data_IF_677020420008
#
_entry.id   IF_677020420008
#
_cell.length_a   1.000
_cell.length_b   1.000
_cell.length_c   1.000
_cell.angle_alpha   90.00
_cell.angle_beta   90.00
_cell.angle_gamma   90.00
#
_symmetry.space_group_name_H-M   'P 1'
#
loop_
_entity.id
_entity.type
_entity.pdbx_description
1 polymer ?
#
# COMPACT_ATOMS: atom_id res chain seq x y z
N UNK A 1 0.61 -0.11 5.96
CA UNK A 1 2.10 1.23 6.12
C UNK A 1 3.41 0.60 6.20
N UNK A 2 3.88 1.57 6.72
CA UNK A 2 5.78 1.46 7.32
C UNK A 2 6.13 0.55 8.12
N UNK A 3 4.94 0.62 8.79
CA UNK A 3 5.25 0.28 10.49
C UNK A 3 5.40 -1.84 10.51
N UNK A 4 4.62 -2.19 8.87
CA UNK A 4 4.55 -3.53 8.65
C UNK A 4 5.91 -4.02 8.15
N UNK A 5 6.99 -2.66 7.57
CA UNK A 5 8.57 -3.26 7.68
C UNK A 5 8.90 -3.02 9.23
N UNK A 6 8.74 -2.15 9.50
CA UNK A 6 9.57 -2.17 10.95
C UNK A 6 9.37 -2.98 11.96
N UNK A 7 7.98 -3.46 11.96
CA UNK A 7 7.99 -4.79 12.71
C UNK A 7 8.22 -6.08 12.12
N UNK A 8 8.64 -6.04 10.86
CA UNK A 8 9.23 -7.04 10.06
C UNK A 8 8.15 -8.60 10.08
N UNK A 9 7.30 -7.94 9.87
CA UNK A 9 5.65 -8.36 9.76
C UNK A 9 4.98 -8.59 7.96
N UNK A 10 5.77 -8.76 6.92
CA UNK A 10 5.66 -8.54 6.02
C UNK A 10 5.47 -10.15 5.22
N UNK A 11 5.71 -11.01 5.86
CA UNK A 11 5.20 -12.72 6.00
C UNK A 11 3.84 -12.85 6.55
N UNK A 12 3.62 -12.38 7.43
CA UNK A 12 2.40 -12.34 8.05
C UNK A 12 0.95 -11.42 7.48
N UNK A 13 1.53 -10.56 6.73
CA UNK A 13 0.68 -9.55 5.83
C UNK A 13 0.19 -10.61 4.71
N UNK A 14 1.35 -11.02 3.75
CA UNK A 14 0.80 -11.80 2.85
C UNK A 14 -0.35 -13.08 3.39
N UNK A 15 0.44 -13.36 4.19
CA UNK A 15 -0.67 -14.76 5.04
C UNK A 15 -1.92 -14.42 5.24
N UNK A 16 -2.46 -12.89 5.82
CA UNK A 16 -3.76 -12.60 6.06
C UNK A 16 -4.22 -12.20 4.98
N UNK A 17 -3.53 -11.73 3.87
CA UNK A 17 -3.92 -11.39 2.43
C UNK A 17 -4.68 -12.32 1.55
N UNK A 18 -3.70 -13.38 1.59
CA UNK A 18 -3.84 -14.38 0.59
C UNK A 18 -4.66 -15.51 1.34
N UNK A 19 -5.27 -15.23 2.88
CA UNK A 19 -6.32 -16.23 3.25
C UNK A 19 -7.98 -15.17 3.24
N UNK A 20 -7.71 -14.24 3.23
CA UNK A 20 -8.79 -13.37 2.82
C UNK A 20 -9.07 -12.84 1.47
N UNK A 21 -8.39 -12.69 0.59
CA UNK A 21 -8.79 -12.59 -1.03
C UNK A 21 -8.60 -10.95 -0.69
N UNK A 22 -8.28 -10.13 0.17
CA UNK A 22 -8.85 -8.75 0.14
C UNK A 22 -7.81 -8.12 -0.89
N UNK A 23 -7.79 -7.21 -1.06
CA UNK A 23 -6.64 -6.23 -2.09
C UNK A 23 -6.35 -5.27 -0.99
N UNK A 24 -4.48 -5.33 -1.59
CA UNK A 24 -4.05 -4.55 -0.70
C UNK A 24 -3.01 -3.16 -1.14
N UNK A 25 -3.05 -2.20 -0.24
CA UNK A 25 -2.51 -1.23 -1.11
C UNK A 25 -1.09 -0.98 -0.17
N UNK A 26 -0.03 -0.40 -0.61
CA UNK A 26 1.17 -0.20 0.21
C UNK A 26 1.63 1.54 0.24
N UNK A 27 1.62 1.94 1.10
CA UNK A 27 2.22 3.17 1.40
C UNK A 27 3.59 3.53 0.67
N UNK A 28 3.76 4.90 0.30
CA UNK A 28 5.14 5.32 -0.47
C UNK A 28 6.11 4.73 0.88
N UNK A 29 6.32 4.74 2.25
CA UNK A 29 7.07 4.07 3.38
C UNK A 29 6.87 2.24 3.46
N UNK A 30 5.95 1.76 2.53
CA UNK A 30 5.76 0.18 2.71
C UNK A 30 5.30 -0.31 1.45
N UNK A 31 6.80 0.53 0.35
CA UNK A 31 6.67 -0.12 -0.83
C UNK A 31 7.90 -1.62 -0.02
N UNK A 32 7.29 -2.64 -1.24
CA UNK A 32 8.21 -4.07 -0.59
C UNK A 32 7.48 -4.41 0.42
N UNK A 33 6.86 -4.01 1.38
CA UNK A 33 5.75 -4.76 2.46
C UNK A 33 5.34 -5.94 2.03
N UNK A 34 4.67 -5.53 0.72
CA UNK A 34 3.94 -6.61 0.08
C UNK A 34 4.29 -6.67 -1.19
N UNK A 35 4.63 -7.72 -1.77
CA UNK A 35 5.67 -7.91 -2.91
C UNK A 35 4.30 -7.48 -4.46
N UNK A 36 5.06 -6.32 -5.35
CA UNK A 36 4.34 -6.15 -6.35
C UNK A 36 3.75 -6.50 -7.42
N UNK A 37 4.11 -7.75 -7.52
CA UNK A 37 4.09 -8.91 -8.59
C UNK A 37 2.68 -9.47 -8.07
N UNK A 38 2.54 -9.67 -7.07
CA UNK A 38 1.34 -10.28 -6.16
C UNK A 38 -0.58 -9.59 -6.87
N UNK A 39 -1.05 -10.40 -7.48
CA UNK A 39 -2.45 -10.52 -7.76
C UNK A 39 -2.94 -9.08 -7.12
N UNK A 40 -3.15 -9.63 -5.95
CA UNK A 40 -3.82 -8.64 -4.96
C UNK A 40 -3.30 -7.09 -4.46
N UNK A 41 -2.06 -7.11 -4.82
CA UNK A 41 -1.46 -5.36 -4.93
C UNK A 41 -2.08 -4.77 -5.75
N UNK A 42 -3.13 -3.22 -5.47
CA UNK A 42 -3.28 -2.43 -6.45
C UNK A 42 -2.13 -1.30 -6.10
N UNK A 43 -0.97 -1.46 -5.71
CA UNK A 43 -0.13 -0.18 -6.18
C UNK A 43 -0.11 0.63 -5.00
N UNK A 44 0.62 2.04 -4.89
CA UNK A 44 0.36 3.05 -3.85
C UNK A 44 -0.90 4.01 -3.85
N UNK A 45 -1.20 3.99 -2.84
CA UNK A 45 -2.15 5.38 -2.82
C UNK A 45 -1.82 6.58 -2.58
N UNK A 46 -3.07 7.40 -2.47
CA UNK A 46 -2.74 9.19 -2.37
C UNK A 46 -2.56 9.96 -3.52
N UNK A 47 -1.80 10.58 -3.18
CA UNK A 47 -1.79 11.77 -4.25
C UNK A 47 -0.97 11.77 -5.58
N UNK A 48 0.10 10.64 -5.59
CA UNK A 48 0.97 9.79 -6.43
C UNK A 48 0.86 8.44 -7.23
N UNK A 49 -0.86 7.74 -6.27
CA UNK A 49 -0.77 6.67 -6.46
C UNK A 49 -1.65 6.42 -7.78
N UNK A 50 -1.79 4.67 -7.43
CA UNK A 50 -2.60 4.03 -8.92
C UNK A 50 -4.23 4.66 -8.72
N UNK A 51 -4.67 4.86 -9.71
CA UNK A 51 -6.61 5.03 -9.76
C UNK A 51 -7.19 3.82 -8.75
N UNK A 52 -6.56 2.36 -9.09
CA UNK A 52 -7.36 1.50 -8.58
C UNK A 52 -6.90 2.02 -6.90
N UNK A 53 -5.82 1.81 -6.83
CA UNK A 53 -5.95 1.71 -5.47
C UNK A 53 -6.00 3.02 -4.56
N UNK A 54 -6.59 4.41 -5.21
CA UNK A 54 -6.98 5.19 -4.30
C UNK A 54 -8.73 5.12 -4.51
N UNK A 55 -8.94 4.65 -5.70
CA UNK A 55 -11.03 4.58 -5.76
C UNK A 55 -10.66 3.17 -4.75
N UNK A 56 -10.24 2.47 -4.84
CA UNK A 56 -10.58 0.98 -3.90
C UNK A 56 -10.34 1.82 -2.29
N UNK A 57 -9.77 2.45 -1.80
CA UNK A 57 -9.46 3.19 -0.49
C UNK A 57 -11.22 4.05 -0.74
N UNK A 58 -11.11 5.02 -1.13
CA UNK A 58 -12.64 5.78 -1.04
C UNK A 58 -13.77 4.64 -1.17
N UNK A 59 -13.48 3.79 -2.09
CA UNK A 59 -15.47 2.85 -1.65
C UNK A 59 -15.06 1.63 -0.78
N UNK A 60 -14.12 1.40 -0.36
CA UNK A 60 -14.50 0.48 0.41
C UNK A 60 -15.39 0.73 1.72
N UNK A 61 -15.86 -0.30 2.33
CA UNK A 61 -16.77 -0.29 3.66
C UNK A 61 -15.98 -0.53 4.87
N UNK A 62 -14.64 -1.42 4.79
CA UNK A 62 -13.61 -1.57 5.45
C UNK A 62 -12.19 -1.45 5.30
N UNK A 63 -11.25 -0.36 5.89
CA UNK A 63 -10.25 -0.47 5.41
C UNK A 63 -9.55 -1.44 6.83
N UNK A 64 -8.41 -1.99 7.00
CA UNK A 64 -7.57 -2.78 7.39
C UNK A 64 -6.01 -1.87 7.74
N UNK A 65 -6.12 -0.60 8.59
CA UNK A 65 -5.23 -0.05 8.50
C UNK A 65 -3.88 -0.53 8.97
N UNK A 66 -2.74 -1.00 8.70
CA UNK A 66 -1.64 -2.09 9.37
C UNK A 66 -0.51 -0.88 9.52
N UNK A 67 -0.10 -0.17 10.77
CA UNK A 67 1.26 0.52 10.64
C UNK A 67 1.34 1.91 10.00
N UNK A 68 0.33 2.43 9.40
CA UNK A 68 -0.02 3.47 8.98
C UNK A 68 -1.01 4.78 9.57
N UNK A 69 -0.30 5.85 9.76
CA UNK A 69 -0.93 7.22 10.37
C UNK A 69 -1.88 7.83 9.40
N UNK A 70 -2.24 7.32 8.77
CA UNK A 70 -3.53 8.37 7.91
C UNK A 70 -2.91 9.33 7.17
N UNK A 71 -1.66 9.91 7.13
CA UNK A 71 -0.91 10.74 6.20
C UNK A 71 -1.57 11.76 5.26
N UNK A 72 -1.69 13.08 5.38
CA UNK A 72 -2.51 13.26 4.53
C UNK A 72 -2.21 13.70 2.82
N UNK A 73 -0.82 13.22 3.14
CA UNK A 73 0.02 12.63 1.09
C UNK A 73 -1.31 11.39 0.97
N UNK A 74 -1.35 10.40 1.99
CA UNK A 74 -2.54 9.56 1.56
C UNK A 74 -3.98 9.82 1.68
N UNK A 75 -4.47 10.79 2.41
CA UNK A 75 -6.07 10.66 2.90
C UNK A 75 -6.64 12.04 2.17
N UNK A 76 -5.67 12.84 2.01
CA UNK A 76 -6.22 14.21 1.49
C UNK A 76 -7.27 14.72 2.21
N UNK A 77 -8.11 15.44 1.81
CA UNK A 77 -9.02 16.25 2.56
C UNK A 77 -9.94 14.62 3.82
N UNK A 78 -9.60 14.63 5.12
CA UNK A 78 -9.89 14.04 5.70
C UNK A 78 -11.47 13.43 5.61
N UNK A 79 -12.56 14.48 5.90
CA UNK A 79 -13.68 14.43 5.65
C UNK A 79 -14.38 14.12 4.39
N UNK A 80 -13.62 13.69 3.40
CA UNK A 80 -14.12 13.10 2.75
C UNK A 80 -13.08 11.92 2.13
N UNK A 81 -12.95 11.60 3.01
CA UNK A 81 -11.55 10.13 2.90
C UNK A 81 -12.45 8.74 3.24
N UNK A 82 -13.05 8.17 2.45
CA UNK A 82 -13.03 6.83 2.86
C UNK A 82 -14.83 7.09 3.44
N UNK A 83 -15.85 7.34 2.97
CA UNK A 83 -16.60 8.11 4.00
C UNK A 83 -17.64 7.46 4.90
N UNK A 84 -17.65 5.92 4.00
CA UNK A 84 -18.66 4.84 4.58
C UNK A 84 -17.60 3.44 5.18
N UNK A 85 -16.25 3.46 4.65
CA UNK A 85 -15.81 2.90 5.48
C UNK A 85 -15.76 2.89 7.13
N UNK A 86 -15.50 1.61 7.80
CA UNK A 86 -15.41 0.98 9.19
C UNK A 86 -13.53 0.91 9.18
N UNK A 87 -13.21 1.04 10.40
CA UNK A 87 -11.74 1.33 10.46
C UNK A 87 -11.00 0.17 11.33
N UNK A 88 -10.44 -0.50 10.90
CA UNK A 88 -9.73 -1.18 12.06
C UNK A 88 -8.19 -1.01 12.02
N UNK A 89 -7.92 0.13 13.08
CA UNK A 89 -6.43 0.61 12.72
C UNK A 89 -5.32 -0.20 13.81
N UNK A 90 -4.60 -0.70 13.48
CA UNK A 90 -3.40 -1.34 14.36
C UNK A 90 -2.03 -0.66 13.96
N UNK A 91 -1.85 0.12 15.16
CA UNK A 91 -0.29 0.70 15.24
C UNK A 91 0.37 0.48 16.84
N UNK A 92 1.99 0.43 16.88
CA UNK A 92 2.70 0.52 17.71
C UNK A 92 2.32 1.63 18.91
N UNK A 93 2.30 2.81 18.39
CA UNK A 93 1.95 3.99 18.75
C UNK A 93 1.00 4.27 19.07
N UNK A 94 -0.01 4.38 20.66
CA UNK A 94 -1.51 4.57 20.99
C UNK A 94 -1.77 6.12 20.08
N UNK A 95 -0.85 6.75 20.26
CA UNK A 95 -1.02 8.51 19.77
C UNK A 95 -1.39 8.64 18.44
N UNK A 96 -1.39 7.75 17.33
CA UNK A 96 -1.78 7.36 16.17
C UNK A 96 -3.15 7.09 16.05
N UNK A 97 -3.68 6.14 16.93
CA UNK A 97 -4.97 5.28 16.72
C UNK A 97 -5.68 6.34 17.09
N UNK A 98 -6.72 6.78 16.11
CA UNK A 98 -7.93 7.46 15.77
C UNK A 98 -7.39 9.04 15.79
N UNK A 99 -6.24 9.02 15.70
CA UNK A 99 -5.48 10.95 15.35
C UNK A 99 -6.22 11.67 14.33
N UNK A 100 -6.14 11.06 13.04
CA UNK A 100 -6.64 11.62 12.11
C UNK A 100 -7.86 10.95 11.39
N UNK A 101 -8.45 9.78 11.52
CA UNK A 101 -9.06 9.07 11.17
C UNK A 101 -9.79 8.05 12.31
N UNK A 102 -10.94 8.27 12.67
CA UNK A 102 -11.82 7.61 14.27
C UNK A 102 -11.56 5.92 13.36
N UNK A 103 -11.30 5.67 14.29
CA UNK A 103 -11.02 3.68 14.36
C UNK A 103 -12.27 3.46 15.38
N UNK A 104 -12.81 2.12 14.38
CA UNK A 104 -14.06 1.65 15.06
C UNK A 104 -13.52 0.53 15.99
N UNK A 105 -12.50 0.01 15.66
CA UNK A 105 -11.67 -1.23 15.87
C UNK A 105 -10.29 -0.78 16.26
N UNK A 106 -9.62 -0.31 17.39
CA UNK A 106 -8.32 -0.14 17.93
C UNK A 106 -7.27 -0.60 18.42
N UNK A 107 -6.81 -1.29 17.22
CA UNK A 107 -5.36 -2.52 18.14
C UNK A 107 -4.12 -1.84 18.54
N UNK A 108 -3.35 -1.41 19.87
CA UNK A 108 -2.31 -1.27 20.11
C UNK A 108 -1.00 -2.32 19.97
N UNK A 109 0.09 -2.63 19.50
CA UNK A 109 0.87 -3.34 19.60
C UNK A 109 1.72 -3.23 18.39
N UNK A 110 3.13 -4.56 18.57
CA UNK A 110 3.62 -4.76 17.47
C UNK A 110 2.88 -5.49 16.56
N UNK A 111 2.88 -5.37 15.14
CA UNK A 111 2.03 -5.44 13.93
C UNK A 111 2.65 -7.16 13.87
N UNK A 112 3.95 -7.79 14.39
CA UNK A 112 3.98 -9.10 13.50
C UNK A 112 3.32 -10.24 14.79
N UNK A 113 3.13 -9.53 15.96
CA UNK A 113 2.16 -10.48 17.50
C UNK A 113 0.82 -10.01 16.86
N UNK A 114 0.54 -8.77 16.72
CA UNK A 114 -1.12 -8.59 16.02
C UNK A 114 -1.10 -9.75 15.05
N UNK A 115 -0.54 -9.80 13.86
CA UNK A 115 -1.02 -10.40 12.25
C UNK A 115 -0.99 -12.31 13.19
N UNK A 116 0.24 -12.34 13.88
CA UNK A 116 0.14 -13.58 14.22
C UNK A 116 -1.14 -14.62 15.03
N UNK A 117 -1.43 -13.49 15.68
CA UNK A 117 -2.71 -13.64 16.47
C UNK A 117 -4.45 -13.48 15.56
N UNK A 118 -3.90 -12.53 14.78
CA UNK A 118 -5.31 -12.43 13.77
C UNK A 118 -5.77 -13.19 12.63
N UNK A 119 -4.52 -13.58 12.05
CA UNK A 119 -4.39 -14.72 11.03
C UNK A 119 -5.32 -16.04 11.45
N UNK A 120 -4.89 -16.72 12.14
CA UNK A 120 -6.17 -18.11 12.93
C UNK A 120 -7.04 -17.48 12.91
N UNK A 121 -7.57 -16.52 13.98
CA UNK A 121 -8.74 -16.23 14.23
C UNK A 121 -8.70 -15.83 13.11
N UNK A 122 -8.93 -14.89 12.34
CA UNK A 122 -9.86 -14.65 11.09
C UNK A 122 -9.80 -15.78 10.44
N UNK A 123 -8.97 -17.01 9.97
CA UNK A 123 -9.62 -18.42 9.51
C UNK A 123 -10.22 -18.62 10.01
N UNK A 124 -10.22 -19.43 11.62
CA UNK A 124 -11.67 -19.61 12.04
C UNK A 124 -13.26 -18.82 11.99
N UNK A 125 -12.71 -17.62 11.67
CA UNK A 125 -14.25 -16.77 11.66
C UNK A 125 -15.11 -17.27 10.25
N UNK A 126 -13.42 -17.23 9.17
CA UNK A 126 -13.76 -17.61 7.86
C UNK A 126 -14.57 -18.56 7.64
N UNK A 127 -14.36 -20.00 8.28
CA UNK A 127 -14.86 -21.06 8.19
C UNK A 127 -15.99 -21.67 8.74
N UNK A 128 -16.52 -20.09 9.41
CA UNK A 128 -18.24 -20.19 9.97
C UNK A 128 -18.79 -19.29 8.78
N UNK A 129 -18.15 -18.13 7.91
CA UNK A 129 -19.07 -17.56 7.62
C UNK A 129 -17.69 -16.30 6.50
N UNK A 130 -17.56 -17.16 5.29
CA UNK A 130 -17.08 -16.36 4.67
C UNK A 130 -17.58 -14.94 3.40
N UNK A 131 -16.94 -14.15 3.04
CA UNK A 131 -18.21 -13.16 2.37
C UNK A 131 -17.72 -13.24 0.90
N UNK A 132 -18.77 -13.03 0.58
CA UNK A 132 -18.09 -13.20 -1.62
C UNK A 132 -17.96 -11.92 -1.69
N UNK A 133 -16.19 -11.74 -1.90
CA UNK A 133 -15.60 -10.75 -2.40
C UNK A 133 -15.87 -10.47 -3.88
N UNK A 134 -16.18 -11.35 -4.60
CA UNK A 134 -16.34 -11.45 -5.91
C UNK A 134 -17.11 -10.33 -6.58
N UNK A 135 -18.04 -9.67 -6.58
CA UNK A 135 -18.79 -8.23 -7.03
C UNK A 135 -17.39 -7.03 -7.02
N UNK A 136 -16.84 -7.20 -5.38
CA UNK A 136 -16.21 -5.85 -5.11
C UNK A 136 -14.80 -6.07 -5.60
N UNK A 137 -14.10 -7.73 -5.83
CA UNK A 137 -13.06 -7.65 -6.75
C UNK A 137 -12.99 -7.29 -8.63
N UNK A 138 -14.22 -7.50 -9.19
CA UNK A 138 -14.39 -7.29 -10.25
C UNK A 138 -14.50 -5.91 -10.67
N UNK A 139 -14.93 -4.92 -9.95
CA UNK A 139 -15.04 -3.44 -9.71
C UNK A 139 -13.70 -3.30 -9.35
N UNK A 140 -12.58 -3.40 -8.64
CA UNK A 140 -11.36 -2.83 -8.01
C UNK A 140 -10.38 -3.89 -9.43
N UNK A 141 -10.34 -4.63 -9.68
CA UNK A 141 -9.79 -4.81 -11.00
C UNK A 141 -10.00 -4.47 -12.33
N UNK A 142 -11.17 -4.11 -12.50
CA UNK A 142 -11.85 -3.41 -13.56
C UNK A 142 -11.55 -2.08 -14.12
N UNK A 143 -11.22 -1.39 -12.32
CA UNK A 143 -10.40 -0.10 -12.65
C UNK A 143 -8.82 0.20 -12.54
N UNK A 144 -8.04 -0.95 -12.32
CA UNK A 144 -7.01 -1.31 -12.62
C UNK A 144 -6.35 -1.56 -13.94
N UNK A 145 -7.58 -2.39 -14.80
CA UNK A 145 -7.73 -2.50 -15.95
C UNK A 145 -7.89 -1.49 -16.74
N UNK A 146 -8.68 -0.44 -16.55
CA UNK A 146 -9.15 0.82 -17.44
C UNK A 146 -7.96 2.00 -17.13
N UNK A 147 -7.38 1.94 -16.33
CA UNK A 147 -6.17 3.29 -15.74
C UNK A 147 -5.40 2.49 -15.56
N UNK A 148 -4.31 1.49 -16.41
CA UNK A 148 -3.31 1.52 -16.30
C UNK A 148 -2.08 2.41 -15.82
N UNK A 149 -1.50 1.90 -14.66
CA UNK A 149 -0.03 2.85 -14.32
C UNK A 149 0.86 3.28 -15.60
N UNK A 150 0.77 4.38 -16.42
CA UNK A 150 1.85 4.32 -17.53
C UNK A 150 2.40 5.67 -17.55
N UNK A 151 2.84 6.06 -19.12
CA UNK A 151 3.61 7.32 -19.20
C UNK A 151 3.46 7.30 -20.75
N UNK A 152 3.50 8.44 -21.07
CA UNK A 152 3.67 8.90 -23.15
C UNK A 152 5.28 8.70 -23.50
N UNK A 153 5.55 8.30 -24.40
CA UNK A 153 6.75 8.47 -25.09
C UNK A 153 6.89 9.75 -25.59
N UNK A 154 7.97 10.18 -25.25
CA UNK A 154 7.75 11.81 -26.19
C UNK A 154 7.94 11.72 -27.74
N UNK A 155 7.39 12.43 -28.66
CA UNK A 155 7.66 12.05 -29.82
C UNK A 155 8.92 12.94 -30.59
N UNK A 156 9.60 13.91 -29.65
CA UNK A 156 10.75 14.51 -30.08
C UNK A 156 12.07 14.09 -29.78
N UNK A 157 11.95 12.45 -29.89
CA UNK A 157 13.22 11.79 -29.65
C UNK A 157 14.08 11.57 -28.13
N UNK A 158 13.28 12.54 -27.15
CA UNK A 158 14.02 12.67 -25.97
C UNK A 158 13.73 11.29 -25.22
N UNK A 159 13.80 11.02 -24.28
CA UNK A 159 13.89 10.22 -23.03
C UNK A 159 12.87 10.71 -22.41
N UNK A 160 11.59 10.04 -21.86
CA UNK A 160 10.73 9.98 -20.44
C UNK A 160 11.61 9.89 -18.77
N UNK A 161 11.43 10.31 -18.20
CA UNK A 161 12.30 10.11 -17.10
C UNK A 161 11.82 8.38 -16.54
N UNK A 162 10.35 8.10 -16.60
CA UNK A 162 9.85 7.00 -15.86
C UNK A 162 10.39 5.98 -16.49
N UNK A 163 10.56 6.15 -18.43
CA UNK A 163 11.11 4.93 -18.84
C UNK A 163 12.68 4.80 -18.10
N UNK A 164 13.35 5.51 -18.05
CA UNK A 164 15.01 5.74 -17.28
C UNK A 164 14.76 4.41 -16.28
N UNK A 165 13.34 5.42 -15.19
CA UNK A 165 13.59 4.48 -13.82
C UNK A 165 13.23 2.85 -13.94
N UNK A 166 12.11 2.99 -14.81
CA UNK A 166 11.22 1.65 -15.03
C UNK A 166 12.44 0.62 -15.30
N UNK A 167 13.14 1.08 -16.40
CA UNK A 167 14.22 0.34 -16.99
C UNK A 167 15.72 0.16 -16.01
N UNK A 168 15.57 1.14 -15.41
CA UNK A 168 16.75 0.74 -14.18
C UNK A 168 15.98 -0.32 -13.21
N UNK A 169 15.22 0.00 -12.60
CA UNK A 169 14.05 -1.45 -11.81
C UNK A 169 14.44 -2.71 -12.60
N UNK A 170 14.33 -3.06 -13.90
CA UNK A 170 14.00 -3.99 -14.51
C UNK A 170 15.17 -4.74 -14.64
N UNK A 171 16.23 -4.11 -15.31
CA UNK A 171 17.88 -4.28 -15.41
C UNK A 171 18.37 -4.80 -13.94
N UNK A 172 18.02 -4.18 -12.82
CA UNK A 172 18.93 -4.15 -11.85
C UNK A 172 18.02 -5.69 -11.00
N UNK A 173 16.75 -5.95 -10.93
CA UNK A 173 16.45 -7.34 -10.33
C UNK A 173 15.60 -6.98 -8.92
N UNK A 174 15.04 -7.79 -8.29
CA UNK A 174 14.16 -7.86 -7.29
C UNK A 174 14.83 -7.80 -6.11
N UNK A 175 16.45 -7.81 -5.63
CA UNK A 175 17.29 -7.36 -4.78
C UNK A 175 17.76 -6.53 -4.29
N UNK A 176 17.57 -5.20 -5.32
CA UNK A 176 18.37 -4.34 -5.81
C UNK A 176 17.94 -3.36 -4.18
N UNK A 177 18.64 -2.71 -3.81
CA UNK A 177 18.18 -1.42 -3.23
C UNK A 177 18.21 -0.37 -3.78
N UNK A 178 16.90 0.27 -3.56
CA UNK A 178 16.84 1.63 -4.15
C UNK A 178 16.99 2.54 -3.13
N UNK A 179 17.68 3.72 -3.41
CA UNK A 179 17.42 5.01 -2.36
C UNK A 179 17.20 6.04 -3.24
N UNK A 180 16.27 6.92 -2.59
CA UNK A 180 16.37 8.22 -3.11
C UNK A 180 16.01 9.10 -2.41
N UNK A 181 16.13 10.67 -2.74
CA UNK A 181 16.07 11.66 -1.93
C UNK A 181 14.40 11.97 -2.48
N UNK A 182 14.05 13.44 -2.00
CA UNK A 182 12.12 13.80 -2.34
C UNK A 182 12.49 14.74 -3.64
N UNK A 183 11.52 14.21 -4.52
CA UNK A 183 11.25 14.96 -5.45
C UNK A 183 10.51 13.88 -6.64
N UNK A 184 10.64 14.34 -7.87
CA UNK A 184 9.16 14.12 -9.03
C UNK A 184 10.28 11.81 -9.34
N UNK A 185 11.66 12.15 -8.96
CA UNK A 185 12.18 11.07 -9.81
C UNK A 185 12.00 9.89 -8.53
N UNK A 186 11.31 10.45 -6.94
CA UNK A 186 11.08 9.73 -6.20
C UNK A 186 9.88 9.17 -6.44
N UNK A 187 9.09 9.98 -6.63
CA UNK A 187 7.50 9.55 -6.71
C UNK A 187 7.78 8.32 -7.79
N UNK A 188 8.50 8.65 -9.44
CA UNK A 188 8.30 7.70 -10.19
C UNK A 188 9.33 6.38 -9.90
N UNK A 189 10.36 6.51 -9.06
CA UNK A 189 10.63 5.06 -8.71
C UNK A 189 9.78 4.32 -7.96
N UNK A 190 8.56 5.31 -7.09
CA UNK A 190 7.67 4.24 -6.21
C UNK A 190 6.77 4.07 -7.10
N UNK A 191 6.56 4.18 -7.96
CA UNK A 191 5.47 3.63 -9.13
C UNK A 191 5.91 2.72 -10.03
N UNK A 192 7.13 3.21 -10.89
CA UNK A 192 7.61 1.95 -12.12
C UNK A 192 8.77 1.23 -11.45
N UNK A 193 9.30 0.87 -9.94
CA UNK A 193 10.22 0.29 -9.98
C UNK A 193 9.23 -0.65 -8.96
N UNK A 194 9.66 -2.05 -9.58
CA UNK A 194 9.12 -3.23 -8.89
C UNK A 194 9.52 -3.54 -7.40
N UNK A 195 8.98 -3.88 -6.43
CA UNK A 195 9.66 -4.03 -5.20
C UNK A 195 8.44 -5.29 -4.70
N UNK A 196 10.13 -6.48 -4.93
CA UNK A 196 9.50 -7.76 -4.48
C UNK A 196 9.53 -8.16 -2.85
N UNK A 197 10.51 -7.22 -2.49
CA UNK A 197 10.95 -7.90 -0.72
C UNK A 197 10.88 -6.31 -0.22
N UNK A 198 10.61 -6.52 1.18
CA UNK A 198 10.30 -5.59 2.23
C UNK A 198 12.24 -5.13 2.73
N UNK A 199 12.38 -3.65 2.61
CA UNK A 199 13.61 -3.33 2.68
C UNK A 199 14.72 -2.98 1.67
N UNK A 200 14.01 -2.93 0.35
CA UNK A 200 14.57 -2.74 -1.04
C UNK A 200 14.24 -1.06 -1.43
N UNK A 201 13.45 -0.70 -0.96
CA UNK A 201 13.37 0.91 -1.03
C UNK A 201 13.51 1.81 0.05
N UNK A 202 14.37 2.49 0.28
CA UNK A 202 14.55 3.74 1.23
C UNK A 202 14.54 4.86 0.74
N UNK A 203 13.84 5.77 1.14
CA UNK A 203 13.44 7.37 0.89
C UNK A 203 13.42 7.93 2.00
N UNK A 204 13.57 9.08 2.08
CA UNK A 204 13.60 10.21 2.86
C UNK A 204 11.74 10.97 3.34
N UNK A 205 11.10 10.08 2.89
CA UNK A 205 9.29 10.76 2.98
C UNK A 205 9.20 11.05 4.47
N UNK A 206 9.69 10.94 5.52
CA UNK A 206 9.66 11.90 6.44
C UNK A 206 10.27 13.29 7.07
N UNK A 207 11.21 13.62 6.20
CA UNK A 207 12.40 14.47 6.57
C UNK A 207 12.31 15.74 5.65
N UNK A 208 11.53 14.75 3.95
CA UNK A 208 11.31 15.58 2.81
C UNK A 208 13.02 16.06 2.34
N UNK A 209 14.50 15.41 2.90
CA UNK A 209 15.51 15.99 2.09
C UNK A 209 15.74 15.58 0.41
N UNK A 210 16.23 16.94 0.16
CA UNK A 210 16.00 17.17 -1.22
C UNK A 210 17.67 17.00 -1.54
N UNK A 211 18.29 15.94 -1.47
CA UNK A 211 19.97 16.10 -1.93
C UNK A 211 20.65 16.72 -0.93
#
# INVERSE_FOLDING_TARGET
GGGVIKANAAKELLALAELTGVPVVTTLMARGAFPDSHKQHLGMPGMHGTVAAVTALQKADLLITLGARFDDRVTGKLSTFAPNAKIIHADIDPAEIGKNRHADVAVVGDLKNILRALVPATKAALAKSAPDLTPWLNEVYGWRKKFPLGYDTPSDGSVSPQYVIERIGKISGPDTIFAAGVGQHQMWASQFVKYEKPRTWLNSGGLGTMG
#
